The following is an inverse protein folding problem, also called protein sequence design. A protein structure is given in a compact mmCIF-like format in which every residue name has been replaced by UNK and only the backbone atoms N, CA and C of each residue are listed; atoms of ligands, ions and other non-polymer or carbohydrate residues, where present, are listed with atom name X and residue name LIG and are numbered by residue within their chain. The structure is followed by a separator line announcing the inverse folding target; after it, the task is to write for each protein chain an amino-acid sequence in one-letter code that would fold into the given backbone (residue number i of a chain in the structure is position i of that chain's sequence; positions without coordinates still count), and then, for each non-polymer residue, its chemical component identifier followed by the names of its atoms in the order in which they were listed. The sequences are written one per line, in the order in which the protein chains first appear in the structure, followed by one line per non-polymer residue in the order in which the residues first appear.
data_IF_612917295175
#
_entry.id   IF_612917295175
#
_cell.length_a   1.000
_cell.length_b   1.000
_cell.length_c   1.000
_cell.angle_alpha   90.00
_cell.angle_beta   90.00
_cell.angle_gamma   90.00
#
_symmetry.space_group_name_H-M   'P 1'
#
loop_
_entity.id
_entity.type
_entity.pdbx_description
1 polymer ?
#
# COMPACT_ATOMS: atom_id res chain seq x y z
N UNK A 1 -1.65 -25.94 4.64
CA UNK A 1 -1.21 -24.93 3.44
C UNK A 1 0.61 -24.76 3.98
N UNK A 2 1.69 -25.36 3.43
CA UNK A 2 2.61 -24.43 3.78
C UNK A 2 2.89 -23.38 3.48
N UNK A 3 3.04 -22.25 4.61
CA UNK A 3 3.51 -20.97 4.19
C UNK A 3 4.44 -20.12 3.38
N UNK A 4 5.17 -20.87 2.71
CA UNK A 4 6.36 -20.97 2.00
C UNK A 4 5.50 -20.70 0.71
N UNK A 5 4.47 -21.91 0.16
CA UNK A 5 3.96 -21.97 -0.87
C UNK A 5 2.86 -20.65 -0.80
N UNK A 6 2.79 -20.23 0.17
CA UNK A 6 1.47 -19.10 -0.13
C UNK A 6 2.53 -17.92 -0.42
N UNK A 7 3.35 -17.92 0.37
CA UNK A 7 4.34 -16.80 -0.15
C UNK A 7 5.15 -17.01 -1.25
N UNK A 8 5.11 -18.00 -2.20
CA UNK A 8 5.09 -17.95 -3.50
C UNK A 8 4.78 -17.44 -3.95
N UNK A 9 3.66 -17.99 -4.06
CA UNK A 9 1.95 -17.37 -4.87
C UNK A 9 2.23 -16.01 -4.48
N UNK A 10 2.37 -15.13 -3.79
CA UNK A 10 2.44 -14.24 -3.28
C UNK A 10 3.39 -13.26 -4.27
N UNK A 11 4.64 -13.99 -4.28
CA UNK A 11 5.90 -12.94 -4.91
C UNK A 11 5.67 -13.17 -6.40
N UNK A 12 4.90 -14.57 -6.67
CA UNK A 12 4.79 -14.11 -8.50
C UNK A 12 3.44 -13.38 -8.85
N UNK A 13 2.39 -13.39 -8.00
CA UNK A 13 1.42 -12.35 -8.48
C UNK A 13 1.86 -10.83 -8.08
N UNK A 14 3.03 -10.65 -7.35
CA UNK A 14 3.71 -8.99 -7.52
C UNK A 14 4.29 -8.75 -8.84
N UNK A 15 5.15 -10.05 -8.53
CA UNK A 15 5.88 -10.26 -10.58
C UNK A 15 5.02 -9.64 -11.77
N UNK A 16 3.89 -11.11 -11.48
CA UNK A 16 2.77 -10.79 -12.92
C UNK A 16 2.56 -9.15 -12.81
N UNK A 17 1.86 -8.40 -11.66
CA UNK A 17 1.17 -7.31 -11.91
C UNK A 17 2.44 -6.40 -12.06
N UNK A 18 3.67 -6.31 -11.29
CA UNK A 18 4.85 -5.60 -11.92
C UNK A 18 4.77 -5.44 -13.61
N UNK A 19 5.17 -6.33 -14.26
CA UNK A 19 4.93 -6.74 -15.80
C UNK A 19 3.59 -6.07 -15.97
N UNK A 20 2.67 -6.47 -15.86
CA UNK A 20 1.61 -5.61 -16.64
C UNK A 20 1.70 -4.10 -16.05
N UNK A 21 2.01 -3.56 -15.30
CA UNK A 21 2.74 -2.46 -14.65
C UNK A 21 3.48 -1.43 -15.72
N UNK A 22 4.41 -1.86 -15.90
CA UNK A 22 5.30 -1.56 -16.91
C UNK A 22 5.40 -1.80 -18.35
N UNK A 23 4.21 -2.91 -18.37
CA UNK A 23 4.17 -3.45 -20.06
C UNK A 23 2.81 -2.00 -20.70
N UNK A 24 2.03 -1.63 -19.56
CA UNK A 24 1.12 -0.17 -19.43
C UNK A 24 2.00 0.46 -19.56
N UNK A 25 2.93 0.91 -18.72
CA UNK A 25 3.36 2.15 -18.43
C UNK A 25 3.23 3.38 -19.06
N UNK A 26 3.58 3.59 -20.33
CA UNK A 26 3.32 4.53 -20.88
C UNK A 26 2.02 4.71 -21.15
N UNK A 27 1.03 4.07 -20.99
CA UNK A 27 -0.63 4.55 -21.30
C UNK A 27 -1.21 5.12 -19.79
N UNK A 28 -0.34 4.69 -18.62
CA UNK A 28 -0.62 4.81 -17.45
C UNK A 28 -0.55 6.23 -16.99
N UNK A 29 -1.46 6.48 -16.18
CA UNK A 29 -1.54 8.15 -15.52
C UNK A 29 -0.67 8.35 -14.42
N UNK A 30 -0.48 9.49 -14.46
CA UNK A 30 1.08 9.81 -13.26
C UNK A 30 0.51 9.06 -12.02
N UNK A 31 -0.34 8.98 -11.38
CA UNK A 31 -0.36 8.27 -10.47
C UNK A 31 -0.12 6.74 -10.28
N UNK A 32 -0.88 6.15 -11.83
CA UNK A 32 -0.83 4.68 -11.49
C UNK A 32 0.58 4.17 -11.95
N UNK A 33 1.42 5.57 -12.63
CA UNK A 33 2.83 4.83 -12.85
C UNK A 33 3.69 5.03 -11.21
N UNK A 34 3.21 5.75 -10.40
CA UNK A 34 3.56 5.87 -9.26
C UNK A 34 3.79 4.69 -8.12
N UNK A 35 1.96 4.18 -8.70
CA UNK A 35 1.60 2.63 -8.29
C UNK A 35 2.78 1.66 -8.51
N UNK A 36 2.55 1.51 -10.04
CA UNK A 36 3.74 0.81 -10.47
C UNK A 36 4.86 0.61 -9.80
N UNK A 37 6.02 1.62 -9.86
CA UNK A 37 7.07 1.73 -9.00
C UNK A 37 6.92 1.29 -7.77
N UNK A 38 5.59 1.57 -6.84
CA UNK A 38 5.93 1.10 -5.62
C UNK A 38 5.72 -0.64 -5.52
N UNK A 39 4.82 -1.24 -6.28
CA UNK A 39 4.84 -2.80 -7.08
C UNK A 39 5.82 -2.63 -7.09
N UNK A 40 6.88 -2.70 -7.61
CA UNK A 40 8.37 -2.76 -7.85
C UNK A 40 9.00 -3.20 -7.15
N UNK A 41 9.25 -1.59 -6.03
CA UNK A 41 9.54 -1.60 -4.67
C UNK A 41 8.84 -2.74 -3.81
N UNK A 42 7.96 -2.88 -3.34
CA UNK A 42 7.20 -3.72 -2.51
C UNK A 42 8.23 -5.55 -2.91
N UNK A 43 7.77 -5.87 -4.57
CA UNK A 43 8.69 -7.26 -5.22
C UNK A 43 10.17 -7.06 -4.73
N UNK A 44 10.53 -5.95 -4.66
CA UNK A 44 12.01 -6.33 -4.26
C UNK A 44 11.87 -6.03 -3.03
N UNK A 45 11.57 -5.54 -2.51
CA UNK A 45 11.33 -5.49 -0.03
C UNK A 45 11.26 -7.08 0.35
N UNK A 46 10.09 -7.83 -0.37
CA UNK A 46 9.48 -8.60 -0.09
C UNK A 46 10.45 -9.69 -0.08
N UNK A 47 11.16 -9.61 -1.07
CA UNK A 47 12.74 -10.58 -2.03
C UNK A 47 13.74 -10.05 -0.71
N UNK A 48 14.09 -9.34 -0.49
CA UNK A 48 14.99 -9.27 0.53
C UNK A 48 14.75 -9.76 2.00
N UNK A 49 13.32 -8.98 2.30
CA UNK A 49 13.03 -9.63 3.78
C UNK A 49 12.93 -11.31 3.83
N UNK A 50 12.66 -12.10 2.42
CA UNK A 50 12.97 -13.36 2.83
C UNK A 50 14.19 -13.76 3.08
N UNK A 51 14.99 -13.26 1.83
CA UNK A 51 16.45 -14.06 2.09
C UNK A 51 17.47 -13.60 3.20
N UNK A 52 16.96 -12.42 3.92
CA UNK A 52 17.67 -11.62 5.15
C UNK A 52 17.23 -12.47 5.83
N UNK A 53 15.73 -12.38 6.49
CA UNK A 53 14.84 -13.30 7.49
C UNK A 53 16.08 -14.81 7.58
N UNK A 54 16.07 -15.46 6.21
CA UNK A 54 16.47 -16.83 6.39
C UNK A 54 17.97 -16.56 6.65
N UNK A 55 19.30 -15.89 6.39
CA UNK A 55 20.29 -16.01 7.09
C UNK A 55 20.36 -15.36 8.41
N UNK A 56 19.79 -14.34 8.56
CA UNK A 56 20.01 -13.26 10.08
C UNK A 56 18.72 -13.90 10.57
N UNK A 57 17.74 -14.70 10.53
CA UNK A 57 16.45 -14.98 11.58
C UNK A 57 15.38 -14.07 12.09
N UNK A 58 15.70 -12.82 11.04
CA UNK A 58 15.06 -11.43 11.46
C UNK A 58 15.38 -10.48 10.35
N UNK A 59 13.96 -10.86 10.09
CA UNK A 59 13.51 -9.45 8.89
C UNK A 59 13.45 -7.77 9.43
N UNK A 60 12.99 -7.83 10.65
CA UNK A 60 12.61 -6.90 10.66
C UNK A 60 12.96 -5.21 10.72
N UNK A 61 14.22 -5.59 10.60
CA UNK A 61 15.08 -3.92 9.78
C UNK A 61 14.66 -3.60 8.49
N UNK A 62 14.69 -4.35 7.45
CA UNK A 62 14.29 -4.29 6.45
C UNK A 62 12.82 -3.52 6.21
N UNK A 63 12.10 -4.26 7.38
CA UNK A 63 10.43 -3.76 7.38
C UNK A 63 10.57 -2.57 7.88
N UNK A 64 10.65 -2.24 9.16
CA UNK A 64 11.25 -0.49 9.31
C UNK A 64 11.57 0.64 8.05
N UNK A 65 12.51 -0.07 7.30
CA UNK A 65 13.18 0.98 6.25
C UNK A 65 11.80 0.75 4.97
N UNK A 66 11.12 0.08 4.72
CA UNK A 66 10.50 -0.10 4.15
C UNK A 66 8.63 0.35 4.20
N UNK A 67 8.08 0.35 5.38
CA UNK A 67 7.17 0.89 5.78
C UNK A 67 7.61 2.57 5.58
N UNK A 68 8.75 2.72 5.65
CA UNK A 68 8.60 4.46 5.40
C UNK A 68 8.44 4.91 4.01
N UNK A 69 9.47 3.75 3.19
CA UNK A 69 9.33 3.82 1.43
C UNK A 69 8.18 3.63 0.77
N UNK A 70 7.19 3.06 0.98
CA UNK A 70 6.07 2.15 1.37
C UNK A 70 5.21 3.68 1.40
N UNK A 71 5.38 3.80 2.31
CA UNK A 71 4.24 5.67 2.54
C UNK A 71 4.38 6.45 1.96
N UNK A 72 5.69 6.92 1.51
CA UNK A 72 6.30 7.67 0.44
C UNK A 72 5.66 7.57 -0.82
N UNK A 73 6.17 6.15 -0.86
CA UNK A 73 5.49 5.83 -2.88
C UNK A 73 3.57 6.00 -2.69
N UNK A 74 3.12 5.62 -1.85
CA UNK A 74 1.84 5.46 -1.96
C UNK A 74 1.30 6.81 -1.44
N UNK A 75 1.72 7.74 -0.55
CA UNK A 75 1.44 9.01 -0.91
C UNK A 75 1.89 10.24 -2.31
N UNK A 76 2.42 9.60 -3.24
CA UNK A 76 3.02 9.80 -3.98
C UNK A 76 1.93 9.78 -4.92
N UNK A 77 1.75 8.35 -4.96
CA UNK A 77 0.60 8.13 -6.26
C UNK A 77 -0.91 8.77 -5.97
N UNK A 78 -1.10 9.18 -4.29
CA UNK A 78 -2.41 10.14 -4.02
C UNK A 78 -2.36 11.70 -4.49
N UNK A 79 -1.04 12.10 -3.98
CA UNK A 79 -0.39 12.91 -4.47
C UNK A 79 -0.92 13.51 -5.83
N UNK A 80 -0.92 12.53 -7.00
CA UNK A 80 -0.94 12.74 -8.73
C UNK A 80 -2.20 12.68 -8.44
N UNK A 81 -3.15 11.93 -8.15
CA UNK A 81 -4.38 11.72 -8.01
C UNK A 81 -5.72 12.84 -7.32
N UNK A 82 -5.07 13.59 -6.34
CA UNK A 82 -5.80 14.40 -5.46
C UNK A 82 -5.75 15.99 -6.45
N UNK A 83 -6.65 16.40 -6.53
CA UNK A 83 -6.93 18.33 -7.78
C UNK A 83 -6.08 19.13 -6.74
N UNK A 84 -6.87 18.79 -5.30
CA UNK A 84 -6.66 19.98 -4.61
C UNK A 84 -5.03 20.30 -3.78
N UNK A 85 -4.88 21.62 -4.27
CA UNK A 85 -3.25 21.99 -3.67
C UNK A 85 -2.77 22.21 -2.35
N UNK A 86 -3.93 22.51 -1.36
CA UNK A 86 -4.23 21.89 -0.01
C UNK A 86 -3.86 20.80 0.32
N UNK A 87 -4.22 19.69 0.00
CA UNK A 87 -3.96 18.21 -0.04
C UNK A 87 -3.26 17.62 0.00
N UNK A 88 -2.48 18.40 -1.41
CA UNK A 88 -1.46 17.98 -2.15
C UNK A 88 -0.22 18.42 -0.54
N UNK A 89 -0.27 19.71 -0.27
CA UNK A 89 0.70 20.15 0.78
C UNK A 89 0.95 19.29 1.97
N UNK A 90 -0.97 18.71 2.46
CA UNK A 90 -0.57 18.02 3.71
C UNK A 90 -0.38 16.92 3.17
N UNK A 91 -0.01 16.03 2.14
CA UNK A 91 0.22 15.00 1.76
C UNK A 91 2.05 14.94 1.65
N UNK A 92 2.80 16.30 1.44
CA UNK A 92 4.22 15.85 1.64
C UNK A 92 4.09 16.14 3.05
N UNK A 93 3.48 17.15 3.82
CA UNK A 93 3.75 17.24 5.20
C UNK A 93 3.81 16.21 5.99
N UNK A 94 2.82 15.30 5.48
CA UNK A 94 2.44 13.91 6.63
C UNK A 94 3.36 13.21 5.94
N UNK A 95 3.98 12.68 4.63
CA UNK A 95 5.19 12.01 4.59
C UNK A 95 6.78 12.39 5.26
N UNK A 96 7.23 13.89 5.87
CA UNK A 96 7.93 14.23 6.08
C UNK A 96 7.73 13.74 7.97
N UNK A 97 6.39 13.75 7.99
CA UNK A 97 6.20 13.32 9.37
C UNK A 97 6.39 11.95 10.06
N UNK A 98 5.53 11.17 8.94
CA UNK A 98 5.98 9.98 8.96
C UNK A 98 7.26 9.22 9.20
N UNK A 99 8.33 10.21 8.08
CA UNK A 99 9.93 10.00 8.15
C UNK A 99 10.18 10.07 9.58
N UNK A 100 9.84 11.03 10.55
CA UNK A 100 10.14 11.80 11.47
C UNK A 100 9.61 10.68 12.72
N UNK A 101 8.25 10.47 12.67
CA UNK A 101 8.00 9.34 13.31
C UNK A 101 8.48 8.14 12.93
N UNK A 102 9.19 7.60 12.73
CA UNK A 102 9.66 6.21 12.46
C UNK A 102 11.29 6.49 13.15
N UNK A 103 11.70 7.52 13.07
CA UNK A 103 13.16 7.82 13.35
C UNK A 103 12.86 8.01 14.79
N UNK A 104 11.87 8.51 15.63
CA UNK A 104 11.38 8.42 17.17
C UNK A 104 10.93 7.45 17.42
N UNK A 105 10.35 6.50 16.98
CA UNK A 105 9.62 5.43 16.94
C UNK A 105 10.77 4.23 17.34
N UNK A 106 12.09 4.15 16.22
CA UNK A 106 13.16 3.44 16.46
C UNK A 106 13.84 3.87 17.78
N UNK A 107 14.31 5.26 18.04
CA UNK A 107 14.72 5.60 19.13
C UNK A 107 14.47 5.33 20.29
N UNK A 108 12.84 5.56 20.29
CA UNK A 108 12.08 5.44 21.66
C UNK A 108 11.23 4.38 21.97
N UNK A 109 10.79 4.08 21.32
CA UNK A 109 9.54 2.75 21.17
C UNK A 109 9.94 1.59 20.66
N UNK A 110 10.22 1.25 19.73
CA UNK A 110 9.96 -0.33 18.77
C UNK A 110 11.41 -0.37 18.14
N UNK A 111 12.37 -1.39 18.68
CA UNK A 111 14.03 -1.46 17.97
C UNK A 111 13.74 -2.00 16.73
N UNK A 112 14.98 -1.89 16.31
CA UNK A 112 14.94 -2.07 14.37
C UNK A 112 14.60 -3.92 14.38
N UNK A 113 15.00 -3.83 15.47
CA UNK A 113 14.56 -5.91 15.77
C UNK A 113 13.30 -6.60 16.01
N UNK A 114 12.09 -5.02 16.30
CA UNK A 114 10.86 -5.75 16.69
C UNK A 114 9.93 -5.34 15.15
N UNK A 115 8.79 -5.34 15.19
CA UNK A 115 8.08 -5.55 14.68
C UNK A 115 7.26 -3.89 14.35
N UNK A 116 7.24 -3.18 12.92
CA UNK A 116 7.13 -1.64 13.15
C UNK A 116 5.42 -1.40 13.18
N UNK A 117 4.85 -1.70 14.03
CA UNK A 117 3.20 -1.70 14.26
C UNK A 117 3.00 -0.72 14.32
N UNK A 118 3.45 0.95 15.24
CA UNK A 118 3.71 2.04 15.39
C UNK A 118 3.22 2.64 13.75
N UNK A 119 4.26 3.09 13.02
CA UNK A 119 4.42 3.44 11.83
C UNK A 119 3.34 2.48 11.18
N UNK A 120 3.00 1.39 10.72
CA UNK A 120 2.19 0.72 10.00
C UNK A 120 0.89 1.04 9.94
N UNK A 121 0.85 0.94 11.78
CA UNK A 121 -1.01 2.05 11.95
C UNK A 121 -0.89 3.23 11.53
N UNK A 122 -0.37 3.91 11.99
CA UNK A 122 -0.30 5.06 11.73
C UNK A 122 -0.39 5.55 10.17
N UNK A 123 0.33 4.48 9.18
CA UNK A 123 0.37 4.56 7.21
C UNK A 123 -1.29 4.20 7.08
N UNK A 124 -2.18 3.05 7.46
CA UNK A 124 -3.22 3.12 7.45
C UNK A 124 -4.59 3.89 7.61
N UNK A 125 -3.95 4.46 8.89
CA UNK A 125 -5.35 5.35 9.11
C UNK A 125 -5.16 7.05 8.32
N UNK A 126 -3.71 7.33 7.59
CA UNK A 126 -3.46 8.48 6.53
C UNK A 126 -3.99 7.28 5.10
N UNK A 127 -3.74 6.62 4.96
CA UNK A 127 -4.37 5.63 3.87
C UNK A 127 -6.38 6.01 3.97
N UNK A 128 -6.99 5.67 4.85
CA UNK A 128 -8.31 5.62 5.14
C UNK A 128 -8.52 7.44 4.77
N UNK A 129 -7.72 8.62 5.18
CA UNK A 129 -8.03 9.58 5.07
C UNK A 129 -7.71 10.02 3.57
N UNK A 130 -6.67 9.39 2.88
CA UNK A 130 -6.61 9.95 1.37
C UNK A 130 -7.45 9.52 0.57
N UNK A 131 -8.41 7.47 1.04
CA UNK A 131 -9.24 7.55 0.23
C UNK A 131 -10.78 8.45 0.20
N UNK A 132 -10.81 8.62 1.28
CA UNK A 132 -11.78 9.19 1.69
C UNK A 132 -12.35 10.70 0.80
N UNK A 133 -10.56 11.35 1.11
CA UNK A 133 -10.51 12.65 0.02
C UNK A 133 -10.56 12.51 -1.09
N UNK A 134 -10.23 11.19 -1.84
CA UNK A 134 -10.52 10.74 -3.14
C UNK A 134 -11.69 9.99 -3.50
N UNK A 135 -12.31 9.80 -2.78
CA UNK A 135 -14.16 9.30 -2.95
C UNK A 135 -14.62 10.76 -2.91
N UNK A 136 -14.45 12.02 -1.81
CA UNK A 136 -15.30 13.09 -1.83
C UNK A 136 -14.74 13.88 -2.96
N UNK A 137 -13.38 13.89 -3.43
CA UNK A 137 -13.50 14.52 -5.00
C UNK A 137 -14.29 13.68 -6.29
N UNK A 138 -14.22 12.35 -6.01
CA UNK A 138 -15.21 11.87 -7.13
C UNK A 138 -16.35 11.98 -6.87
N UNK A 139 -16.97 12.69 -6.12
CA UNK A 139 -18.69 12.74 -5.93
C UNK A 139 -19.08 14.18 -6.11
N UNK A 140 -17.97 15.08 -5.92
CA UNK A 140 -17.84 16.72 -6.16
C UNK A 140 -17.60 16.88 -7.73
N UNK A 141 -16.66 15.77 -8.32
CA UNK A 141 -16.49 16.34 -9.58
C UNK A 141 -17.24 14.72 -10.57
N UNK A 142 -18.34 14.15 -10.74
CA UNK A 142 -18.81 13.22 -11.43
C UNK A 142 -17.84 13.29 -13.02
N UNK A 143 -17.82 12.21 -13.61
CA UNK A 143 -17.53 11.34 -14.77
C UNK A 143 -18.53 11.08 -15.37
N UNK A 144 -18.91 10.93 -16.40
CA UNK A 144 -20.25 10.13 -17.39
C UNK A 144 -19.95 8.66 -17.36
N UNK A 145 -18.73 8.38 -17.15
CA UNK A 145 -18.40 6.93 -17.47
C UNK A 145 -19.27 6.35 -15.40
N UNK A 146 -19.54 5.19 -16.06
CA UNK A 146 -19.56 4.33 -15.08
C UNK A 146 -18.44 4.16 -14.27
N UNK A 147 -19.28 4.10 -12.59
CA UNK A 147 -17.73 3.85 -11.59
C UNK A 147 -17.14 2.41 -11.72
N UNK A 148 -17.83 1.33 -12.43
CA UNK A 148 -17.03 0.52 -12.57
C UNK A 148 -16.34 0.13 -13.67
N UNK A 149 -16.08 1.12 -14.73
CA UNK A 149 -14.96 1.51 -15.75
C UNK A 149 -14.27 2.22 -15.17
N UNK A 150 -14.04 2.87 -14.03
CA UNK A 150 -13.23 3.99 -13.56
C UNK A 150 -11.99 3.40 -13.03
N UNK A 151 -10.96 3.03 -13.15
CA UNK A 151 -9.77 2.89 -12.68
C UNK A 151 -9.66 3.27 -11.32
N UNK A 152 -9.49 4.18 -10.86
CA UNK A 152 -9.34 5.34 -9.59
C UNK A 152 -10.50 4.63 -8.38
N UNK A 153 -11.94 4.11 -8.96
CA UNK A 153 -13.06 3.79 -8.37
C UNK A 153 -12.35 2.21 -7.46
N UNK A 154 -11.68 1.58 -8.45
CA UNK A 154 -11.25 0.42 -8.31
C UNK A 154 -9.97 0.51 -7.25
N UNK A 155 -9.07 1.30 -7.46
CA UNK A 155 -8.11 1.52 -6.65
C UNK A 155 -8.45 1.91 -5.43
N UNK A 156 -9.04 3.02 -5.12
CA UNK A 156 -9.66 3.78 -3.92
C UNK A 156 -10.38 2.61 -3.15
N UNK A 157 -11.58 2.13 -3.21
CA UNK A 157 -11.86 1.18 -2.60
C UNK A 157 -11.66 0.28 -2.22
N UNK A 158 -10.90 -0.74 -2.96
CA UNK A 158 -9.27 -1.58 -2.60
C UNK A 158 -8.56 -1.15 -1.60
N UNK A 159 -8.22 0.45 -1.41
CA UNK A 159 -7.05 0.70 -0.67
C UNK A 159 -7.99 1.09 0.48
N UNK A 160 -8.95 1.94 0.75
CA UNK A 160 -10.02 2.14 1.64
C UNK A 160 -10.46 0.72 2.69
N UNK A 161 -10.81 -1.00 1.90
CA UNK A 161 -10.71 -1.88 2.67
C UNK A 161 -9.26 -2.61 2.85
N UNK A 162 -8.38 -2.31 2.42
CA UNK A 162 -7.29 -2.44 2.56
C UNK A 162 -6.64 -2.08 3.66
N UNK A 163 -6.79 -0.44 3.71
CA UNK A 163 -5.67 0.01 5.24
C UNK A 163 -7.34 -0.11 6.22
N UNK A 164 -8.14 -0.41 6.89
CA UNK A 164 -9.32 -0.50 7.50
C UNK A 164 -9.46 -1.90 8.06
N UNK A 165 -8.97 -2.65 7.01
CA UNK A 165 -8.69 -4.14 7.51
C UNK A 165 -7.34 -4.87 8.03
N UNK A 166 -6.52 -4.34 7.44
CA UNK A 166 -4.85 -4.60 8.00
C UNK A 166 -4.75 -3.45 9.24
N UNK A 167 -5.20 -2.43 9.08
CA UNK A 167 -5.25 -1.53 10.69
C UNK A 167 -5.53 -2.41 11.66
N UNK A 168 -6.80 -2.84 11.69
CA UNK A 168 -7.57 -3.95 12.59
C UNK A 168 -6.37 -5.16 12.74
N UNK A 169 -6.14 -5.70 11.92
CA UNK A 169 -5.07 -6.64 12.03
C UNK A 169 -3.83 -6.51 12.92
N UNK A 170 -2.80 -4.88 12.23
CA UNK A 170 -2.07 -4.85 13.10
C UNK A 170 -2.20 -4.48 14.87
N UNK A 171 -3.22 -4.06 15.01
CA UNK A 171 -3.64 -3.75 16.33
C UNK A 171 -4.23 -5.26 16.96
N UNK A 172 -4.41 -5.89 16.08
CA UNK A 172 -4.53 -7.40 17.26
C UNK A 172 -3.47 -8.56 17.06
N UNK A 173 -2.89 -8.55 16.39
CA UNK A 173 -1.13 -8.95 15.83
C UNK A 173 -0.73 -8.57 17.26
N UNK A 174 -0.39 -7.10 17.49
CA UNK A 174 0.05 -6.58 18.93
C UNK A 174 -0.48 -7.08 20.26
N UNK A 175 -1.82 -7.65 20.42
CA UNK A 175 -2.37 -8.18 21.14
C UNK A 175 -2.04 -9.64 21.49
N UNK A 176 -2.05 -10.13 20.29
CA UNK A 176 -1.47 -11.99 20.41
C UNK A 176 -0.35 -11.86 20.61
N UNK A 177 0.36 -10.79 20.16
CA UNK A 177 2.05 -11.59 20.34
C UNK A 177 2.27 -11.14 22.25
N UNK A 178 1.33 -10.04 22.70
CA UNK A 178 1.57 -9.80 24.45
C UNK A 178 1.36 -10.63 25.22
N UNK A 179 -0.04 -11.49 24.60
CA UNK A 179 -0.77 -12.62 25.60
C UNK A 179 -0.37 -13.81 24.92
N UNK A 180 0.42 -14.11 24.19
CA UNK A 180 0.78 -14.95 24.07
C UNK A 180 -0.03 -16.47 23.07
N UNK A 181 -0.85 -15.92 22.33
CA UNK A 181 -2.11 -16.37 21.69
C UNK A 181 -1.03 -16.81 20.50
N UNK A 182 -1.84 -17.91 19.28
CA UNK A 182 -1.96 -18.18 18.33
C UNK A 182 -2.22 -17.38 17.33
N UNK A 183 -0.97 -16.97 16.56
CA UNK A 183 -0.80 -16.20 15.64
C UNK A 183 -1.27 -16.24 14.14
N UNK A 184 -1.10 -17.46 14.27
CA UNK A 184 -1.35 -18.53 12.59
C UNK A 184 -2.64 -18.12 11.91
N UNK A 185 -4.04 -17.80 12.85
CA UNK A 185 -4.87 -17.31 12.02
C UNK A 185 -5.06 -15.99 11.13
N UNK A 186 -4.62 -14.86 12.22
CA UNK A 186 -3.99 -13.63 11.71
C UNK A 186 -2.99 -13.29 10.47
N UNK A 187 -1.84 -13.88 10.93
CA UNK A 187 -0.94 -14.46 9.47
C UNK A 187 -1.86 -14.40 8.18
N UNK A 188 -3.14 -16.03 7.91
CA UNK A 188 -3.35 -15.98 6.89
C UNK A 188 -4.29 -15.22 6.54
N UNK A 189 -5.25 -14.85 7.62
CA UNK A 189 -5.71 -13.46 7.09
C UNK A 189 -5.21 -12.44 6.66
N UNK A 190 -4.18 -11.93 7.16
CA UNK A 190 -3.43 -10.59 6.81
C UNK A 190 -2.87 -11.34 5.14
N UNK A 191 -2.52 -12.55 5.07
CA UNK A 191 -1.73 -12.80 3.75
C UNK A 191 -3.29 -13.29 2.83
N UNK A 192 -4.36 -13.37 3.11
CA UNK A 192 -5.56 -13.02 2.02
C UNK A 192 -6.05 -11.76 1.86
N UNK A 193 -5.88 -11.21 2.75
CA UNK A 193 -6.11 -9.18 2.65
C UNK A 193 -5.15 -8.78 1.55
N UNK A 194 -3.86 -9.25 1.51
CA UNK A 194 -2.75 -8.81 0.78
C UNK A 194 -3.01 -9.28 -0.72
N UNK A 195 -2.63 -10.54 -1.15
CA UNK A 195 -3.46 -11.10 -2.38
C UNK A 195 -4.48 -10.79 -2.94
N UNK A 196 -5.75 -10.10 -2.04
CA UNK A 196 -7.64 -9.18 -2.63
C UNK A 196 -6.26 -7.83 -2.96
N UNK A 197 -5.65 -7.30 -2.39
CA UNK A 197 -5.54 -6.24 -2.51
C UNK A 197 -4.59 -6.28 -3.90
N UNK A 198 -3.89 -6.69 -3.86
CA UNK A 198 -2.65 -7.11 -5.61
C UNK A 198 -3.72 -7.37 -6.62
N UNK A 199 -4.32 -8.48 -6.61
CA UNK A 199 -5.18 -8.26 -7.47
C UNK A 199 -5.85 -7.26 -8.27
N UNK A 200 -6.64 -6.63 -7.14
CA UNK A 200 -7.51 -5.56 -7.27
C UNK A 200 -6.92 -4.44 -8.07
N UNK A 201 -5.18 -4.19 -7.41
CA UNK A 201 -4.53 -3.17 -7.79
C UNK A 201 -4.32 -3.30 -9.32
N UNK A 202 -4.00 -4.69 -9.52
CA UNK A 202 -3.93 -5.11 -11.22
C UNK A 202 -5.09 -5.01 -12.22
N UNK A 203 -6.45 -5.13 -11.68
CA UNK A 203 -7.36 -4.44 -12.45
C UNK A 203 -7.23 -3.07 -12.72
N UNK A 204 -6.72 -2.48 -11.76
CA UNK A 204 -7.07 -1.06 -11.50
C UNK A 204 -6.04 -0.71 -12.70
N UNK A 205 -4.79 -1.39 -12.71
CA UNK A 205 -3.39 -0.63 -13.73
C UNK A 205 -3.98 -1.30 -15.00
N UNK A 206 -4.77 -2.48 -15.45
CA UNK A 206 -5.68 -2.86 -16.40
C UNK A 206 -6.43 -1.79 -17.25
N UNK A 207 -7.20 -1.28 -15.90
CA UNK A 207 -7.92 -0.24 -16.26
C UNK A 207 -8.29 1.19 -16.70
N UNK A 208 -6.75 1.30 -16.12
CA UNK A 208 -6.06 2.86 -16.52
C UNK A 208 -6.06 3.07 -17.63
N UNK A 209 -6.44 4.60 -18.22
CA UNK A 209 -5.97 4.89 -19.41
C UNK A 209 -6.11 6.83 -19.19
N UNK A 210 -4.63 6.85 -19.37
CA UNK A 210 -4.31 8.39 -19.01
C UNK A 210 -5.14 9.37 -20.39
N UNK A 211 -4.96 9.03 -21.43
CA UNK A 211 -5.56 9.88 -22.73
C UNK A 211 -7.34 10.21 -22.15
N UNK A 212 -8.71 8.83 -21.37
CA UNK A 212 -9.36 9.42 -21.10
C UNK A 212 -9.77 10.35 -19.49
N UNK A 213 -8.68 10.93 -18.83
CA UNK A 213 -8.56 11.38 -17.87
C UNK A 213 -8.31 12.72 -18.62
N UNK A 214 -7.70 13.15 -19.55
CA UNK A 214 -7.23 14.77 -20.01
C UNK A 214 -8.75 15.04 -20.85
N UNK A 215 -9.16 14.11 -21.26
CA UNK A 215 -10.99 14.78 -21.64
C UNK A 215 -11.76 15.05 -21.30
N UNK A 216 -11.87 14.44 -19.70
CA UNK A 216 -12.62 14.69 -18.51
C UNK A 216 -12.43 15.88 -17.88
N UNK A 217 -10.79 16.87 -18.42
CA UNK A 217 -10.35 18.30 -17.43
C UNK A 217 -10.76 19.45 -18.21
N UNK A 218 -10.73 18.93 -19.51
CA UNK A 218 -10.68 20.14 -20.46
C UNK A 218 -12.28 20.58 -20.70
#
# INVERSE_FOLDING_TARGET
MNLDIIYGVYLILLLLITIVGFSRFKKLSKGFKALTVLILCTLISESIKKVYGRIYHNNMPIAHIWAVIEFALFSLTYFYLLKSTRVKNIIIASTIVMLMLEIVNVLFFEKLTQFPSLILEASHILYVVYSLLLFRQMLLFPTEQSLFKQSLFWFNINVLFYATTMFLNFALLSYFIENKLELAPLVYFGVAINLIFYVVIGISLLIDNAKEIRLSNG
#
